data_IF_528747002073
#
_entry.id   IF_528747002073
#
_cell.length_a   1.000
_cell.length_b   1.000
_cell.length_c   1.000
_cell.angle_alpha   90.00
_cell.angle_beta   90.00
_cell.angle_gamma   90.00
#
_symmetry.space_group_name_H-M   'P 1'
#
loop_
_entity.id
_entity.type
_entity.pdbx_description
1 polymer ?
#
# COMPACT_ATOMS: atom_id res chain seq x y z
N UNK A 1 -12.42 -13.70 -14.09
CA UNK A 1 -11.64 -13.21 -12.55
C UNK A 1 -10.31 -13.12 -13.18
N UNK A 2 -10.06 -13.38 -14.48
CA UNK A 2 -8.17 -13.29 -14.42
C UNK A 2 -7.71 -12.26 -14.60
N UNK A 3 -8.74 -11.22 -15.54
CA UNK A 3 -8.38 -9.79 -14.90
C UNK A 3 -8.13 -9.63 -13.79
N UNK A 4 -8.88 -9.63 -12.67
CA UNK A 4 -8.82 -9.06 -11.48
C UNK A 4 -7.65 -9.91 -10.53
N UNK A 5 -7.32 -11.08 -11.12
CA UNK A 5 -6.06 -12.09 -10.52
C UNK A 5 -5.13 -11.51 -10.98
N UNK A 6 -4.85 -11.35 -12.22
CA UNK A 6 -3.56 -10.66 -12.82
C UNK A 6 -3.45 -8.91 -12.08
N UNK A 7 -4.20 -8.20 -11.75
CA UNK A 7 -4.16 -6.53 -11.39
C UNK A 7 -3.87 -6.78 -9.86
N UNK A 8 -4.54 -8.01 -9.07
CA UNK A 8 -3.78 -8.28 -7.73
C UNK A 8 -1.94 -8.54 -8.08
N UNK A 9 -1.99 -9.36 -9.14
CA UNK A 9 -0.61 -9.81 -9.03
C UNK A 9 0.20 -8.74 -9.23
N UNK A 10 0.22 -8.06 -10.17
CA UNK A 10 0.92 -6.61 -10.69
C UNK A 10 1.06 -5.53 -9.36
N UNK A 11 -0.20 -5.29 -8.65
CA UNK A 11 0.03 -5.15 -7.18
C UNK A 11 0.97 -5.12 -6.47
N UNK A 12 1.17 -6.87 -6.10
CA UNK A 12 1.95 -7.50 -5.59
C UNK A 12 3.09 -7.33 -5.68
N UNK A 13 3.59 -7.64 -6.92
CA UNK A 13 4.83 -7.33 -7.75
C UNK A 13 5.18 -6.29 -7.60
N UNK A 14 4.76 -4.99 -7.92
CA UNK A 14 5.05 -3.77 -7.24
C UNK A 14 5.76 -3.30 -5.88
N UNK A 15 4.82 -4.01 -5.21
CA UNK A 15 5.26 -3.86 -3.85
C UNK A 15 6.57 -5.20 -3.53
N UNK A 16 6.62 -5.95 -3.90
CA UNK A 16 7.66 -7.14 -3.89
C UNK A 16 8.90 -6.48 -4.51
N UNK A 17 8.94 -4.94 -5.56
CA UNK A 17 9.94 -4.69 -6.10
C UNK A 17 10.44 -3.64 -5.61
N UNK A 18 9.44 -2.60 -4.82
CA UNK A 18 9.76 -1.60 -3.87
C UNK A 18 10.53 -2.74 -2.29
N UNK A 19 9.79 -3.61 -1.62
CA UNK A 19 10.64 -4.27 -0.50
C UNK A 19 12.13 -4.25 -1.12
N UNK A 20 11.94 -5.29 -1.77
CA UNK A 20 13.70 -5.58 -2.63
C UNK A 20 14.56 -4.26 -2.61
N UNK A 21 14.30 -2.85 -3.37
CA UNK A 21 14.62 -1.82 -3.51
C UNK A 21 15.20 -1.35 -2.45
N UNK A 22 14.19 -1.08 -1.33
CA UNK A 22 14.46 -0.83 -0.08
C UNK A 22 15.74 -2.01 0.78
N UNK A 23 15.43 -3.00 0.57
CA UNK A 23 16.23 -4.29 0.86
C UNK A 23 18.15 -3.88 0.41
N UNK A 24 17.84 -3.70 -0.10
CA UNK A 24 19.44 -3.80 -1.10
C UNK A 24 19.84 -2.93 -1.40
N UNK A 25 19.32 -1.62 -1.17
CA UNK A 25 19.94 -0.18 -1.40
C UNK A 25 19.83 0.38 -0.44
N UNK A 26 19.21 -0.03 1.19
CA UNK A 26 19.10 0.96 2.25
C UNK A 26 19.44 0.10 3.51
N UNK A 27 18.18 -0.86 3.66
CA UNK A 27 18.75 -1.73 5.01
C UNK A 27 19.67 -2.59 4.93
N UNK A 28 20.34 -3.26 3.82
CA UNK A 28 21.79 -3.96 3.53
C UNK A 28 22.56 -2.97 3.59
N UNK A 29 23.03 -1.66 3.64
CA UNK A 29 23.54 -1.19 3.82
C UNK A 29 23.29 -0.09 4.99
N UNK A 30 22.73 -0.43 6.06
CA UNK A 30 22.95 0.07 7.40
C UNK A 30 24.09 0.51 8.18
N UNK A 31 25.10 0.18 7.76
CA UNK A 31 26.30 0.94 8.02
C UNK A 31 26.52 2.32 7.82
N UNK A 32 26.26 2.90 6.66
CA UNK A 32 25.74 3.72 6.34
C UNK A 32 24.62 5.16 6.51
N UNK A 33 23.90 4.47 8.08
CA UNK A 33 22.56 5.26 8.54
C UNK A 33 23.11 5.00 9.90
N UNK A 34 22.34 6.19 10.57
CA UNK A 34 22.33 6.36 11.97
C UNK A 34 21.02 5.53 12.59
N UNK A 35 21.31 4.81 13.54
CA UNK A 35 19.80 3.65 14.11
C UNK A 35 18.36 4.73 14.20
N UNK A 36 18.62 5.47 14.16
CA UNK A 36 16.99 6.26 13.66
C UNK A 36 16.54 5.91 12.31
N UNK A 37 17.90 6.62 11.36
CA UNK A 37 17.39 6.41 10.09
C UNK A 37 16.95 4.63 9.54
N UNK A 38 17.30 4.15 9.94
CA UNK A 38 17.35 2.61 9.87
C UNK A 38 15.90 2.38 10.64
N UNK A 39 15.57 2.86 11.89
CA UNK A 39 14.37 2.38 12.58
C UNK A 39 13.58 2.95 11.45
N UNK A 40 13.52 3.85 10.79
CA UNK A 40 12.42 4.87 9.95
C UNK A 40 12.07 3.59 7.98
N UNK A 41 13.89 3.44 8.35
CA UNK A 41 13.41 2.35 6.67
C UNK A 41 12.75 1.36 7.23
N UNK A 42 12.98 0.51 8.45
CA UNK A 42 12.66 -0.74 8.65
C UNK A 42 11.09 -0.34 8.77
N UNK A 43 10.61 0.59 9.67
CA UNK A 43 9.19 0.82 9.90
C UNK A 43 8.33 1.22 8.59
N UNK A 44 8.71 1.44 7.05
CA UNK A 44 8.35 1.58 5.70
C UNK A 44 8.32 0.55 4.96
N UNK A 45 9.23 -0.36 5.41
CA UNK A 45 9.38 -1.94 4.71
C UNK A 45 8.93 -2.78 5.14
N UNK A 46 7.81 -2.74 6.94
CA UNK A 46 7.46 -3.67 7.39
C UNK A 46 6.25 -2.46 7.37
N UNK A 47 5.83 -1.79 6.94
CA UNK A 47 4.33 -1.59 6.40
C UNK A 47 3.83 -1.74 5.14
N UNK A 48 4.80 -1.73 4.20
CA UNK A 48 4.90 -2.31 2.57
C UNK A 48 4.60 -3.83 2.34
N UNK A 49 5.64 -4.37 3.20
CA UNK A 49 5.26 -6.12 3.44
C UNK A 49 3.48 -6.14 3.94
N UNK A 50 3.33 -5.71 5.12
CA UNK A 50 1.74 -6.09 5.35
C UNK A 50 0.91 -5.54 4.25
N UNK A 51 0.81 -4.38 3.83
CA UNK A 51 0.15 -4.17 2.78
C UNK A 51 0.39 -4.92 1.71
N UNK A 52 1.44 -5.80 1.29
CA UNK A 52 1.42 -6.91 0.18
C UNK A 52 0.87 -8.32 0.40
N UNK A 53 0.89 -8.48 2.15
CA UNK A 53 0.30 -9.24 2.71
C UNK A 53 -1.00 -9.48 2.77
N UNK A 54 -1.88 -8.04 3.05
CA UNK A 54 -3.14 -7.49 2.66
C UNK A 54 -3.75 -7.66 1.38
N UNK A 55 -3.21 -7.44 0.15
CA UNK A 55 -3.50 -7.80 -0.92
C UNK A 55 -3.64 -9.37 -1.47
N UNK A 56 -2.71 -10.09 -0.86
CA UNK A 56 -2.62 -11.42 -0.72
C UNK A 56 -3.42 -12.10 -0.70
N UNK A 57 -4.23 -11.74 0.85
CA UNK A 57 -5.11 -12.34 1.71
C UNK A 57 -6.46 -11.89 0.97
N UNK A 58 -6.64 -11.14 0.00
CA UNK A 58 -7.79 -10.29 -0.47
C UNK A 58 -7.91 -11.23 -1.80
N UNK A 59 -6.77 -11.30 -2.74
CA UNK A 59 -6.53 -11.96 -4.25
C UNK A 59 -7.32 -13.52 -3.83
N UNK A 60 -6.75 -13.90 -2.62
CA UNK A 60 -6.74 -15.55 -2.38
C UNK A 60 -8.39 -15.53 -1.94
N UNK A 61 -9.22 -14.81 -1.14
CA UNK A 61 -10.68 -14.78 -0.62
C UNK A 61 -11.28 -14.66 -1.71
N UNK A 62 -11.07 -13.52 -3.05
CA UNK A 62 -11.64 -13.33 -4.43
C UNK A 62 -11.80 -14.66 -5.38
N UNK A 63 -10.62 -15.14 -5.38
CA UNK A 63 -9.89 -16.17 -5.93
C UNK A 63 -10.98 -17.79 -6.33
N UNK A 64 -12.16 -17.19 -5.63
CA UNK A 64 -13.19 -18.26 -5.20
C UNK A 64 -14.77 -18.09 -5.95
N UNK A 65 -14.47 -17.03 -6.15
CA UNK A 65 -16.13 -15.81 -6.70
C UNK A 65 -16.02 -16.07 -8.53
N UNK A 66 -17.55 -16.75 -8.16
CA UNK A 66 -17.79 -16.35 -10.10
C UNK A 66 -17.71 -15.26 -11.01
N UNK A 67 -17.68 -15.32 -11.83
CA UNK A 67 -16.98 -14.94 -13.15
C UNK A 67 -17.51 -13.67 -13.50
N UNK A 68 -19.03 -13.22 -13.05
CA UNK A 68 -19.58 -12.38 -14.02
C UNK A 68 -20.44 -10.95 -12.89
N UNK A 69 -19.53 -10.85 -11.89
CA UNK A 69 -19.62 -9.76 -11.20
C UNK A 69 -18.41 -8.87 -10.65
N UNK A 70 -18.54 -7.64 -11.96
CA UNK A 70 -17.80 -6.41 -11.66
C UNK A 70 -17.91 -6.07 -10.35
N UNK A 71 -19.14 -5.92 -9.30
CA UNK A 71 -18.73 -5.75 -8.26
C UNK A 71 -18.78 -7.13 -6.82
N UNK A 72 -17.57 -7.26 -6.09
CA UNK A 72 -17.96 -8.19 -4.87
C UNK A 72 -18.01 -7.73 -3.21
N UNK A 73 -18.25 -8.17 -2.87
CA UNK A 73 -19.15 -7.96 -1.61
C UNK A 73 -17.90 -8.56 -0.95
N UNK A 74 -16.84 -7.79 -0.29
CA UNK A 74 -15.38 -8.19 0.74
C UNK A 74 -16.27 -8.78 2.40
N UNK A 75 -16.31 -7.79 2.60
CA UNK A 75 -17.36 -7.76 4.30
C UNK A 75 -18.12 -6.82 4.11
N UNK A 76 -18.60 -6.55 5.44
CA UNK A 76 -19.97 -5.47 5.64
C UNK A 76 -19.41 -4.19 5.69
N UNK A 77 -20.36 -3.38 4.88
CA UNK A 77 -19.34 -2.05 4.14
C UNK A 77 -18.47 -2.12 3.21
N UNK A 78 -17.76 -3.12 2.66
CA UNK A 78 -15.94 -3.29 2.22
C UNK A 78 -16.86 -3.74 0.67
N UNK A 79 -16.34 -3.41 -0.11
CA UNK A 79 -16.76 -3.51 -1.58
C UNK A 79 -15.28 -3.55 -2.42
N UNK A 80 -15.29 -4.69 -3.40
CA UNK A 80 -14.20 -4.90 -4.11
C UNK A 80 -14.85 -4.78 -5.58
N UNK A 81 -14.10 -3.90 -6.09
CA UNK A 81 -14.56 -3.46 -7.97
C UNK A 81 -13.90 -3.32 -9.12
N UNK A 82 -14.06 -4.29 -10.39
CA UNK A 82 -13.72 -3.98 -10.95
C UNK A 82 -13.77 -3.25 -12.09
N UNK A 83 -13.05 -2.31 -12.88
CA UNK A 83 -13.63 -1.24 -13.90
C UNK A 83 -12.21 -0.68 -15.10
N UNK A 84 -11.87 -1.32 -15.91
CA UNK A 84 -10.87 -1.97 -16.60
C UNK A 84 -9.48 -2.43 -16.25
N UNK A 85 -8.79 -1.61 -16.19
CA UNK A 85 -7.16 -2.14 -15.84
C UNK A 85 -7.21 -1.85 -14.59
N UNK A 86 -8.41 -1.90 -13.59
CA UNK A 86 -8.49 -1.08 -12.45
C UNK A 86 -9.08 -1.89 -11.34
N UNK A 87 -8.67 -2.13 -10.06
CA UNK A 87 -9.21 -2.34 -9.00
C UNK A 87 -9.64 -1.48 -7.89
N UNK A 88 -10.41 -1.33 -7.46
CA UNK A 88 -10.70 -1.02 -6.33
C UNK A 88 -11.63 -1.40 -4.87
N UNK A 89 -11.06 -1.27 -3.67
CA UNK A 89 -11.61 -2.05 -2.95
C UNK A 89 -12.12 -0.58 -2.14
N UNK A 90 -12.97 -0.39 -1.56
CA UNK A 90 -14.36 0.73 -1.24
C UNK A 90 -14.59 0.06 0.50
N UNK A 91 -13.72 0.58 1.69
CA UNK A 91 -14.59 0.38 2.60
C UNK A 91 -15.08 1.67 2.89
N UNK A 92 -17.08 1.60 3.34
CA UNK A 92 -17.40 2.75 3.70
C UNK A 92 -17.35 3.08 5.50
N UNK A 93 -17.66 2.29 5.89
CA UNK A 93 -17.97 2.09 7.50
C UNK A 93 -16.41 1.24 8.20
N UNK A 94 -16.46 1.76 9.72
CA UNK A 94 -16.96 3.09 10.11
C UNK A 94 -16.14 4.14 9.68
N UNK A 95 -15.00 4.11 8.99
CA UNK A 95 -14.13 5.19 8.56
C UNK A 95 -13.83 4.84 6.56
N UNK A 96 -14.35 5.87 5.92
CA UNK A 96 -13.97 5.51 4.65
C UNK A 96 -12.14 5.55 3.81
N UNK A 97 -12.35 4.18 3.63
CA UNK A 97 -11.10 3.68 3.19
C UNK A 97 -10.92 3.23 1.93
N UNK A 98 -10.00 4.09 0.67
CA UNK A 98 -9.89 3.10 -0.46
C UNK A 98 -8.63 2.91 -0.96
N UNK A 99 -8.86 1.66 -1.22
CA UNK A 99 -7.34 1.41 -1.94
C UNK A 99 -7.75 1.31 -3.37
N UNK A 100 -6.89 1.48 -4.15
CA UNK A 100 -6.88 1.49 -5.80
C UNK A 100 -5.38 0.88 -6.29
N UNK A 101 -5.56 0.06 -7.24
CA UNK A 101 -4.39 -0.05 -8.36
C UNK A 101 -5.04 0.33 -9.28
N UNK A 102 -4.07 0.87 -10.45
CA UNK A 102 -4.23 1.25 -12.06
C UNK A 102 -3.00 0.76 -12.41
N UNK A 103 -2.87 -0.78 -13.93
CA UNK A 103 -2.36 -1.36 -14.00
C UNK A 103 -1.40 -0.23 -15.30
N UNK A 104 -2.38 0.56 -15.84
CA UNK A 104 -1.70 1.54 -16.93
C UNK A 104 -1.03 2.73 -16.24
N UNK A 105 -0.68 3.15 -15.03
CA UNK A 105 0.07 4.06 -14.14
C UNK A 105 0.63 3.06 -13.33
N UNK A 106 0.80 1.94 -13.37
CA UNK A 106 1.48 0.76 -11.99
C UNK A 106 1.29 1.48 -10.91
N UNK A 107 0.39 1.90 -10.87
CA UNK A 107 0.49 2.87 -9.23
C UNK A 107 -0.66 2.29 -8.47
N UNK A 108 -0.52 1.96 -6.88
CA UNK A 108 -1.33 1.94 -5.92
C UNK A 108 -1.73 2.96 -5.50
N UNK A 109 -2.76 3.46 -4.77
CA UNK A 109 -3.66 4.33 -4.27
C UNK A 109 -4.15 3.84 -2.93
N UNK A 110 -3.48 5.10 -1.43
CA UNK A 110 -4.13 4.54 -0.42
C UNK A 110 -4.92 5.66 -0.11
N UNK A 111 -5.99 5.83 -0.06
CA UNK A 111 -7.18 7.18 0.93
C UNK A 111 -7.83 6.79 1.90
N UNK A 112 -7.35 7.39 2.71
CA UNK A 112 -7.86 7.29 4.18
C UNK A 112 -7.92 8.46 5.11
N UNK A 113 -8.87 9.02 5.80
CA UNK A 113 -9.21 9.87 6.66
C UNK A 113 -8.25 11.18 5.90
N UNK A 114 -8.16 11.84 4.93
CA UNK A 114 -7.69 13.26 4.66
C UNK A 114 -6.14 12.93 4.57
N UNK A 115 -5.71 11.84 4.71
CA UNK A 115 -4.39 11.80 3.81
C UNK A 115 -4.12 10.53 2.63
N UNK A 116 -3.79 10.52 1.51
CA UNK A 116 -3.53 10.20 0.37
C UNK A 116 -1.98 9.42 0.42
N UNK A 117 -2.10 8.11 0.42
CA UNK A 117 -0.47 7.42 -0.33
C UNK A 117 -0.58 7.06 -1.91
N UNK A 118 0.64 7.70 -2.29
CA UNK A 118 0.24 7.07 -3.62
C UNK A 118 2.05 6.33 -4.17
N UNK A 119 1.77 5.17 -4.45
CA UNK A 119 3.12 3.74 -4.40
C UNK A 119 3.39 3.81 -5.52
N UNK A 120 3.86 4.23 -6.17
CA UNK A 120 4.87 3.76 -7.74
C UNK A 120 5.87 2.92 -7.70
N UNK A 121 6.64 2.78 -8.71
CA UNK A 121 7.85 1.82 -8.79
C UNK A 121 9.51 2.42 -8.24
N UNK A 122 9.16 3.97 -8.33
CA UNK A 122 10.19 4.84 -8.32
C UNK A 122 10.23 6.22 -6.93
N UNK A 123 8.65 6.43 -6.86
CA UNK A 123 8.12 7.32 -5.94
C UNK A 123 6.85 6.72 -4.74
N UNK A 124 7.62 6.89 -3.33
CA UNK A 124 6.44 7.13 -2.66
C UNK A 124 6.06 8.09 -2.22
N UNK A 125 4.24 8.71 -2.74
CA UNK A 125 4.09 9.66 -2.22
C UNK A 125 2.93 10.11 -1.32
N UNK A 126 3.06 10.69 -0.26
CA UNK A 126 2.39 10.77 1.13
C UNK A 126 2.29 12.22 1.19
N UNK A 127 0.72 12.55 1.12
CA UNK A 127 -0.09 13.32 1.29
C UNK A 127 -1.11 13.40 2.61
N UNK A 128 -0.51 14.80 3.23
CA UNK A 128 -1.32 14.92 4.70
C UNK A 128 -1.69 16.99 4.44
N UNK A 129 -2.70 16.59 6.07
CA UNK A 129 -2.91 18.07 5.67
C UNK A 129 -2.06 19.54 5.76
N UNK A 130 -0.79 19.36 6.16
CA UNK A 130 0.54 20.51 5.87
C UNK A 130 1.35 20.48 4.65
N UNK A 131 1.09 19.16 4.03
CA UNK A 131 1.85 19.04 2.51
C UNK A 131 1.88 17.61 2.09
N UNK A 132 2.55 17.45 1.05
CA UNK A 132 2.83 16.50 0.54
C UNK A 132 4.43 15.93 0.42
N UNK A 133 4.95 14.82 0.95
CA UNK A 133 6.16 14.09 0.80
C UNK A 133 6.13 13.31 -0.59
N UNK A 134 6.76 13.73 -1.31
CA UNK A 134 7.43 12.77 -2.24
C UNK A 134 8.78 12.42 -1.98
N UNK A 135 9.44 11.18 -2.46
CA UNK A 135 10.31 10.41 -1.73
C UNK A 135 10.53 9.10 -2.75
N UNK A 136 11.95 8.52 -2.90
CA UNK A 136 12.57 7.15 -3.23
C UNK A 136 12.54 6.21 -2.41
N UNK A 137 11.90 5.40 -2.04
CA UNK A 137 12.37 4.66 -0.84
C UNK A 137 13.34 3.71 -1.08
N UNK A 138 13.99 3.85 -2.10
CA UNK A 138 15.40 3.63 -2.27
C UNK A 138 16.18 3.89 -2.24
N UNK A 139 16.57 5.51 -1.84
CA UNK A 139 17.06 6.51 -1.92
C UNK A 139 18.01 6.27 -0.59
N UNK A 140 19.38 6.10 -0.08
CA UNK A 140 19.76 5.96 0.92
C UNK A 140 19.68 7.49 2.09
N UNK A 141 20.21 8.54 0.59
CA UNK A 141 20.30 9.66 0.82
C UNK A 141 18.84 10.51 1.27
N UNK A 142 17.68 10.11 0.86
CA UNK A 142 16.65 10.85 1.53
C UNK A 142 16.16 10.27 3.09
N UNK A 143 16.41 9.03 3.88
CA UNK A 143 16.51 8.89 4.49
C UNK A 143 17.44 9.56 6.07
N UNK A 144 18.26 10.19 5.15
CA UNK A 144 18.86 11.42 6.06
C UNK A 144 18.69 12.99 5.32
N UNK A 145 18.30 13.29 4.50
CA UNK A 145 18.05 14.29 3.94
C UNK A 145 16.58 15.01 4.36
N UNK A 146 15.67 14.05 4.45
CA UNK A 146 14.31 14.12 4.21
C UNK A 146 13.73 13.97 5.50
N UNK A 147 14.56 13.52 6.91
CA UNK A 147 14.13 12.59 8.34
C UNK A 147 13.00 12.72 8.76
N UNK A 148 12.91 13.98 8.96
CA UNK A 148 11.74 14.68 9.96
C UNK A 148 10.20 14.42 9.09
N UNK A 149 10.43 14.58 8.07
CA UNK A 149 9.06 14.12 6.67
C UNK A 149 8.83 12.76 6.73
N UNK A 150 10.07 12.42 6.55
CA UNK A 150 9.50 10.28 6.48
C UNK A 150 9.41 9.83 7.78
N UNK A 151 9.61 10.28 9.10
CA UNK A 151 9.20 10.09 10.05
C UNK A 151 7.52 10.28 10.34
N UNK A 152 6.76 11.32 9.81
CA UNK A 152 5.78 11.75 9.72
C UNK A 152 5.26 10.87 8.68
N UNK A 153 5.71 10.59 7.46
CA UNK A 153 5.15 9.95 6.54
C UNK A 153 4.93 8.41 6.94
N UNK A 154 5.93 8.05 7.45
CA UNK A 154 6.32 6.60 7.75
C UNK A 154 4.93 6.22 8.86
N UNK A 155 4.39 6.96 9.62
CA UNK A 155 3.29 6.95 10.65
C UNK A 155 2.42 7.00 9.56
N UNK A 156 1.98 7.92 8.90
CA UNK A 156 0.78 7.85 8.20
C UNK A 156 0.73 6.66 6.99
N UNK A 157 2.04 5.38 6.75
CA UNK A 157 1.79 4.76 5.63
C UNK A 157 1.38 3.77 6.77
N UNK A 158 2.00 3.30 8.11
CA UNK A 158 1.64 2.58 8.79
C UNK A 158 0.06 2.42 9.12
N UNK A 159 -0.19 3.88 9.53
CA UNK A 159 -1.69 4.24 9.61
C UNK A 159 -2.86 3.45 8.66
N UNK A 160 -2.41 3.78 7.56
CA UNK A 160 -3.41 3.18 6.24
C UNK A 160 -3.34 1.65 6.03
N UNK A 161 -2.12 1.64 6.14
CA UNK A 161 -1.52 -0.25 5.96
C UNK A 161 -2.76 -0.87 7.15
N UNK A 162 -2.75 -0.17 8.67
CA UNK A 162 -3.42 -0.88 9.34
C UNK A 162 -4.62 -0.82 9.58
N UNK A 163 -5.33 0.40 8.42
CA UNK A 163 -6.77 0.59 8.58
C UNK A 163 -6.95 0.30 7.04
N UNK A 164 -6.40 -0.54 6.35
CA UNK A 164 -6.10 -1.28 4.85
C UNK A 164 -6.73 -3.06 5.67
N UNK A 165 -5.53 -3.43 6.81
CA UNK A 165 -5.67 -4.73 7.75
C UNK A 165 -7.32 -4.40 8.21
N UNK A 166 -7.52 -4.03 8.75
CA UNK A 166 -9.34 -3.71 9.34
C UNK A 166 -10.35 -4.03 8.57
N UNK A 167 -10.03 -3.90 7.30
CA UNK A 167 -10.94 -4.86 6.20
C UNK A 167 -10.87 -6.59 6.23
N UNK A 168 -10.05 -6.76 6.74
CA UNK A 168 -9.99 -8.60 7.20
C UNK A 168 -10.62 -8.95 8.17
N UNK A 169 -10.79 -8.25 9.10
CA UNK A 169 -11.68 -8.39 10.63
C UNK A 169 -12.53 -8.46 10.69
N UNK A 170 -13.49 -7.79 9.77
CA UNK A 170 -14.98 -7.52 9.47
C UNK A 170 -15.62 -9.10 9.28
N UNK A 171 -16.35 -9.51 10.10
CA UNK A 171 -17.06 -10.82 9.63
C UNK A 171 -17.88 -10.44 8.95
N UNK A 172 -17.66 -11.90 7.53
CA UNK A 172 -18.63 -11.69 6.69
C UNK A 172 -20.06 -12.52 7.43
N UNK A 173 -21.17 -12.05 6.91
CA UNK A 173 -22.47 -12.43 7.36
C UNK A 173 -22.81 -13.37 6.30
#
# INVERSE_FOLDING_TARGET
MAQLQRLFDQSIKLLDTILQRIDSNVLSRSKELDAREISIASSIFNSLSEFKEFLNVIKNKVGGIGEDKNIVVLAENTYLTLHDNKFTILKIKPRQTLISFDAGSSSLIVRARGSSMLISPEVVSVKFRVGELKFDPASIGEYGSKFDELKVAGRIIQNSVSDCISVLSQKIK
#
